data_IF_951445572158
#
_entry.id   IF_951445572158
#
_cell.length_a   1.000
_cell.length_b   1.000
_cell.length_c   1.000
_cell.angle_alpha   90.00
_cell.angle_beta   90.00
_cell.angle_gamma   90.00
#
_symmetry.space_group_name_H-M   'P 1'
#
loop_
_entity.id
_entity.type
_entity.pdbx_description
1 polymer ?
#
# COMPACT_ATOMS: atom_id res chain seq x y z
N UNK A 1 -19.80 -0.83 -9.55
CA UNK A 1 -20.90 -1.85 -9.21
C UNK A 1 -19.68 -3.16 -9.01
N UNK A 2 -20.27 -3.40 -7.93
CA UNK A 2 -19.10 -4.39 -6.82
C UNK A 2 -18.76 -5.40 -6.81
N UNK A 3 -18.85 -5.83 -8.70
CA UNK A 3 -18.10 -7.06 -9.27
C UNK A 3 -16.81 -7.67 -9.10
N UNK A 4 -16.10 -6.45 -8.65
CA UNK A 4 -14.48 -6.82 -9.08
C UNK A 4 -13.90 -7.30 -8.00
N UNK A 5 -14.59 -7.01 -7.09
CA UNK A 5 -14.01 -7.13 -5.70
C UNK A 5 -14.32 -8.89 -5.14
N UNK A 6 -15.12 -9.27 -5.55
CA UNK A 6 -15.54 -11.11 -5.20
C UNK A 6 -14.97 -12.08 -6.23
N UNK A 7 -14.39 -11.73 -7.38
CA UNK A 7 -13.57 -12.70 -7.55
C UNK A 7 -12.02 -13.00 -7.10
N UNK A 8 -11.73 -12.54 -6.60
CA UNK A 8 -10.29 -12.66 -5.75
C UNK A 8 -10.37 -13.73 -4.82
N UNK A 9 -11.78 -14.03 -4.00
CA UNK A 9 -11.75 -14.63 -3.08
C UNK A 9 -11.88 -16.32 -3.39
N UNK A 10 -11.66 -16.55 -4.89
CA UNK A 10 -11.86 -18.02 -5.34
C UNK A 10 -10.71 -18.47 -6.16
N UNK A 11 -9.95 -18.89 -5.25
CA UNK A 11 -8.59 -19.77 -6.26
C UNK A 11 -9.21 -20.72 -6.74
N UNK A 12 -9.19 -21.24 -7.75
CA UNK A 12 -9.15 -22.29 -8.33
C UNK A 12 -7.83 -22.23 -9.95
N UNK A 13 -7.06 -23.08 -10.45
CA UNK A 13 -6.05 -23.61 -10.90
C UNK A 13 -6.29 -23.24 -12.79
N UNK A 14 -5.84 -22.67 -13.40
CA UNK A 14 -5.43 -22.96 -15.31
C UNK A 14 -5.88 -22.18 -16.31
N UNK A 15 -5.64 -20.57 -16.15
CA UNK A 15 -5.64 -19.60 -17.08
C UNK A 15 -4.11 -19.93 -17.32
N UNK A 16 -3.91 -20.52 -19.27
CA UNK A 16 -2.92 -20.61 -19.84
C UNK A 16 -2.95 -18.72 -20.30
N UNK A 17 -1.97 -18.46 -20.13
CA UNK A 17 -1.74 -16.96 -20.05
C UNK A 17 -1.71 -16.44 -21.96
N UNK A 18 -2.57 -16.39 -22.32
CA UNK A 18 -3.53 -16.11 -23.81
C UNK A 18 -2.35 -14.77 -23.68
N UNK A 19 -1.51 -14.93 -24.89
CA UNK A 19 -0.55 -13.72 -25.40
C UNK A 19 -1.28 -12.74 -26.15
N UNK A 20 -2.88 -12.96 -26.06
CA UNK A 20 -3.62 -12.18 -26.69
C UNK A 20 -3.78 -10.29 -25.39
N UNK A 21 -3.47 -10.89 -24.31
CA UNK A 21 -3.93 -9.62 -23.46
C UNK A 21 -2.96 -8.44 -23.36
N UNK A 22 -1.76 -9.11 -23.90
CA UNK A 22 -0.76 -7.57 -23.94
C UNK A 22 -1.25 -6.34 -25.10
N UNK A 23 -2.07 -6.30 -25.27
CA UNK A 23 -2.90 -5.13 -26.25
C UNK A 23 -3.86 -4.56 -25.85
N UNK A 24 -3.90 -3.84 -24.46
CA UNK A 24 -4.53 -2.75 -23.90
C UNK A 24 -3.40 -1.28 -24.49
N UNK A 25 -4.02 0.01 -24.47
CA UNK A 25 -3.67 1.14 -24.54
C UNK A 25 -1.86 1.24 -24.09
N UNK A 26 -1.16 1.18 -24.70
CA UNK A 26 0.37 1.56 -24.31
C UNK A 26 0.76 3.19 -23.87
N UNK A 27 0.22 3.18 -22.74
CA UNK A 27 -0.16 4.46 -22.24
C UNK A 27 -0.09 4.27 -20.36
N UNK A 28 0.42 3.25 -19.96
CA UNK A 28 -0.10 3.21 -18.65
C UNK A 28 1.03 4.96 -18.29
N UNK A 29 0.63 5.55 -17.65
CA UNK A 29 0.84 6.75 -16.79
C UNK A 29 2.64 6.80 -16.10
N UNK A 30 3.39 7.32 -16.73
CA UNK A 30 5.15 6.98 -16.30
C UNK A 30 4.92 6.86 -14.48
N UNK A 31 5.72 5.79 -14.42
CA UNK A 31 5.47 5.60 -13.10
C UNK A 31 6.12 7.17 -12.15
N UNK A 32 5.00 7.50 -11.21
CA UNK A 32 5.62 9.07 -10.71
C UNK A 32 5.24 8.85 -9.38
N UNK A 33 5.71 9.48 -8.23
CA UNK A 33 6.14 9.74 -6.72
C UNK A 33 4.34 9.50 -6.41
N UNK A 34 3.90 8.72 -5.36
CA UNK A 34 2.71 8.43 -5.03
C UNK A 34 2.92 9.74 -3.37
N UNK A 35 1.90 10.62 -3.26
CA UNK A 35 1.59 11.66 -2.44
C UNK A 35 0.12 11.06 -1.73
N UNK A 36 0.25 10.15 -0.79
CA UNK A 36 -1.05 9.67 -0.72
C UNK A 36 -1.85 10.43 0.31
N UNK A 37 -1.52 11.94 0.93
CA UNK A 37 -1.54 13.10 0.95
C UNK A 37 -3.23 13.75 0.74
N UNK A 38 -2.34 13.16 -0.95
CA UNK A 38 -3.27 14.41 -2.38
C UNK A 38 -4.03 13.48 -3.25
N UNK A 39 -3.87 12.78 -3.31
CA UNK A 39 -4.87 11.47 -3.54
C UNK A 39 -6.03 11.99 -3.77
N UNK A 40 -6.89 11.97 -5.03
CA UNK A 40 -8.43 12.21 -4.87
C UNK A 40 -8.87 10.63 -4.56
N UNK A 41 -10.25 10.61 -4.29
CA UNK A 41 -10.92 9.07 -3.83
C UNK A 41 -10.52 8.11 -4.81
N UNK A 42 -10.57 8.59 -6.01
CA UNK A 42 -10.60 7.13 -7.53
C UNK A 42 -9.01 7.03 -7.24
N UNK A 43 -8.00 7.85 -7.44
CA UNK A 43 -6.56 7.32 -7.40
C UNK A 43 -5.47 6.85 -6.47
N UNK A 44 -6.17 7.00 -5.47
CA UNK A 44 -6.54 6.43 -4.00
C UNK A 44 -6.65 4.55 -3.65
N UNK A 45 -7.83 4.47 -4.11
CA UNK A 45 -8.90 3.22 -4.94
C UNK A 45 -7.67 2.48 -5.50
N UNK A 46 -6.98 2.96 -6.89
CA UNK A 46 -6.06 2.19 -7.86
C UNK A 46 -5.20 2.10 -6.61
N UNK A 47 -4.18 3.24 -5.87
CA UNK A 47 -2.83 3.01 -6.03
C UNK A 47 -2.93 1.58 -4.69
N UNK A 48 -4.08 2.04 -4.06
CA UNK A 48 -3.88 1.11 -2.72
C UNK A 48 -4.24 -0.57 -3.37
N UNK A 49 -5.00 -0.89 -3.99
CA UNK A 49 -4.86 -1.87 -4.74
C UNK A 49 -3.13 -2.66 -5.57
N UNK A 50 -3.44 -1.74 -6.57
CA UNK A 50 -2.28 -1.61 -7.52
C UNK A 50 -0.75 -1.82 -5.98
N UNK A 51 -0.18 -1.17 -5.22
CA UNK A 51 0.58 -1.63 -4.12
C UNK A 51 0.02 -2.69 -3.21
N UNK A 52 -0.99 -3.15 -2.97
CA UNK A 52 -1.10 -4.38 -2.19
C UNK A 52 -0.85 -5.49 -2.83
N UNK A 53 -1.08 -5.67 -4.22
CA UNK A 53 -0.62 -6.43 -5.89
C UNK A 53 0.75 -6.72 -5.43
N UNK A 54 1.22 -5.55 -5.65
CA UNK A 54 2.91 -5.64 -5.35
C UNK A 54 3.74 -6.28 -3.92
N UNK A 55 3.32 -5.93 -3.08
CA UNK A 55 3.61 -6.16 -1.65
C UNK A 55 3.32 -7.73 -1.31
N UNK A 56 1.92 -8.40 -1.94
CA UNK A 56 1.80 -9.72 -1.76
C UNK A 56 2.69 -10.45 -2.87
N UNK A 57 3.51 -9.95 -3.96
CA UNK A 57 4.31 -10.56 -4.99
C UNK A 57 5.52 -10.19 -4.26
N UNK A 58 5.91 -8.88 -3.35
CA UNK A 58 7.35 -8.92 -3.14
C UNK A 58 7.55 -9.47 -1.37
N UNK A 59 6.92 -9.95 -0.72
CA UNK A 59 6.99 -10.85 0.41
C UNK A 59 6.81 -12.17 0.11
N UNK A 60 6.41 -12.65 -0.94
CA UNK A 60 6.27 -14.15 -1.71
C UNK A 60 7.31 -14.68 -2.28
N UNK A 61 7.86 -13.67 -3.25
CA UNK A 61 8.95 -13.82 -3.96
C UNK A 61 10.15 -13.73 -2.91
N UNK A 62 10.07 -13.10 -2.36
CA UNK A 62 11.46 -12.70 -1.25
C UNK A 62 11.15 -13.44 0.21
N UNK A 63 10.31 -14.44 0.61
CA UNK A 63 10.41 -14.94 1.08
C UNK A 63 10.31 -14.34 2.67
N UNK A 64 9.98 -12.92 2.73
CA UNK A 64 9.63 -11.94 4.01
C UNK A 64 8.82 -12.61 4.90
N UNK A 65 9.58 -12.52 6.31
CA UNK A 65 8.54 -12.73 7.45
C UNK A 65 8.07 -11.65 7.66
N UNK A 66 6.89 -11.69 9.01
CA UNK A 66 6.12 -10.79 9.60
C UNK A 66 6.87 -9.61 10.14
N UNK A 67 8.12 -10.08 10.46
CA UNK A 67 8.79 -8.85 10.99
C UNK A 67 9.35 -7.95 10.07
N UNK A 68 9.18 -8.26 8.56
CA UNK A 68 9.44 -6.97 7.78
C UNK A 68 8.45 -6.54 7.01
N UNK A 69 7.13 -7.71 6.40
CA UNK A 69 6.17 -7.22 6.48
C UNK A 69 4.85 -7.63 6.57
N UNK A 70 4.28 -6.98 7.79
CA UNK A 70 3.68 -7.35 8.27
C UNK A 70 1.92 -7.57 7.52
N UNK A 71 1.11 -8.73 8.21
CA UNK A 71 -0.54 -8.56 7.49
C UNK A 71 -1.07 -7.22 7.26
N UNK A 72 -0.96 -6.18 8.63
CA UNK A 72 -1.38 -5.65 8.82
C UNK A 72 -0.81 -4.13 8.18
N UNK A 73 0.03 -4.20 7.19
CA UNK A 73 1.24 -3.02 6.91
C UNK A 73 0.58 -1.55 6.64
N UNK A 74 -1.05 -2.23 5.57
CA UNK A 74 -1.89 -0.87 5.55
C UNK A 74 -2.38 0.03 6.16
N UNK A 75 -2.18 -0.59 7.82
CA UNK A 75 -2.58 0.51 8.74
C UNK A 75 -1.56 1.43 9.06
N UNK A 76 -0.31 0.99 9.09
CA UNK A 76 1.01 1.83 9.31
C UNK A 76 1.46 2.35 7.99
N UNK A 77 1.02 4.16 8.29
CA UNK A 77 1.37 4.57 7.46
C UNK A 77 2.86 4.96 6.84
N UNK A 78 4.27 4.88 7.87
CA UNK A 78 5.52 4.72 7.94
C UNK A 78 5.80 3.54 6.99
N UNK A 79 5.01 2.10 6.84
CA UNK A 79 5.17 1.06 6.35
C UNK A 79 4.60 1.52 4.62
N UNK A 80 3.52 1.71 4.81
CA UNK A 80 2.74 2.65 3.29
C UNK A 80 3.90 3.64 2.46
N UNK A 81 4.38 4.33 3.22
CA UNK A 81 5.37 5.38 2.58
C UNK A 81 6.19 4.48 2.30
N UNK A 82 7.34 4.27 2.93
CA UNK A 82 8.43 2.86 2.37
C UNK A 82 8.39 2.10 1.20
N UNK A 83 7.09 1.15 1.74
CA UNK A 83 6.48 0.52 0.47
C UNK A 83 6.29 1.13 -0.76
N UNK A 84 5.55 2.36 -0.75
CA UNK A 84 5.62 2.71 -2.31
C UNK A 84 6.52 2.99 -2.63
N UNK A 85 7.50 4.03 -2.34
CA UNK A 85 9.15 4.52 -2.40
C UNK A 85 9.34 2.88 -3.20
N UNK A 86 9.42 1.92 -2.47
CA UNK A 86 10.27 0.41 -3.21
C UNK A 86 9.56 0.36 -4.05
N UNK A 87 8.24 0.31 -4.49
CA UNK A 87 7.18 -0.18 -6.11
C UNK A 87 7.71 0.69 -6.91
N UNK A 88 7.51 2.28 -6.42
CA UNK A 88 8.05 3.30 -7.72
C UNK A 88 9.37 3.21 -8.00
N UNK A 89 10.51 2.35 -6.99
CA UNK A 89 12.23 2.10 -7.03
C UNK A 89 11.85 1.09 -8.36
N UNK A 90 11.00 0.05 -7.81
CA UNK A 90 10.99 -1.40 -8.89
C UNK A 90 10.24 -0.99 -10.15
N UNK A 91 9.33 -0.39 -10.57
CA UNK A 91 9.08 0.13 -11.75
C UNK A 91 10.45 0.63 -12.36
N UNK A 92 10.71 1.90 -12.14
CA UNK A 92 11.61 2.31 -13.01
C UNK A 92 13.24 2.03 -13.25
N UNK A 93 13.09 0.85 -12.49
CA UNK A 93 14.38 -0.44 -12.57
C UNK A 93 14.25 -1.35 -13.64
N UNK A 94 12.99 -1.46 -13.79
CA UNK A 94 12.31 -2.53 -15.00
C UNK A 94 11.98 -1.48 -15.81
N UNK A 95 11.90 -0.36 -16.46
CA UNK A 95 11.56 0.33 -17.20
C UNK A 95 12.24 0.02 -18.70
N UNK A 96 11.71 -0.28 -19.96
CA UNK A 96 12.16 -0.79 -21.46
C UNK A 96 13.21 0.12 -21.68
N UNK A 97 13.22 1.53 -21.18
CA UNK A 97 14.37 2.25 -21.19
C UNK A 97 15.41 2.39 -20.19
N UNK A 98 15.52 1.60 -19.49
CA UNK A 98 16.59 1.80 -18.13
C UNK A 98 17.53 1.12 -18.78
N UNK A 99 18.83 1.01 -18.14
CA UNK A 99 20.19 0.42 -18.02
C UNK A 99 19.95 -0.87 -17.30
N UNK A 100 20.30 -2.10 -18.43
CA UNK A 100 20.12 -3.23 -17.83
C UNK A 100 21.00 -3.89 -16.59
N UNK A 101 21.67 -2.23 -15.68
CA UNK A 101 21.89 -2.80 -14.35
C UNK A 101 21.79 -2.19 -13.47
N UNK A 102 20.05 -1.92 -13.63
CA UNK A 102 19.35 -1.35 -12.83
C UNK A 102 18.66 -2.10 -11.96
N UNK A 103 18.02 -3.40 -12.06
CA UNK A 103 17.23 -4.15 -11.60
C UNK A 103 18.25 -4.17 -10.46
N UNK A 104 19.84 -4.57 -10.71
CA UNK A 104 20.89 -4.95 -9.75
C UNK A 104 21.06 -3.73 -8.70
N UNK A 105 20.84 -2.38 -9.16
CA UNK A 105 20.32 -1.31 -8.08
C UNK A 105 19.75 -1.37 -7.26
N UNK A 106 18.31 -1.66 -7.74
CA UNK A 106 17.36 -1.82 -6.85
C UNK A 106 17.53 -2.92 -5.84
N UNK A 107 18.27 -3.92 -5.93
CA UNK A 107 18.14 -4.88 -5.05
C UNK A 107 19.26 -4.27 -3.67
N UNK A 108 20.17 -3.68 -4.88
CA UNK A 108 20.79 -3.41 -3.47
C UNK A 108 20.05 -2.03 -2.50
N UNK A 109 19.38 -1.36 -2.96
CA UNK A 109 18.88 -0.58 -1.84
C UNK A 109 17.41 -1.04 -1.31
N UNK A 110 16.83 -2.24 -1.98
CA UNK A 110 16.22 -2.94 -1.32
C UNK A 110 16.34 -3.86 -0.28
N UNK A 111 17.90 -4.10 0.05
CA UNK A 111 18.44 -4.63 0.91
C UNK A 111 18.73 -3.64 2.41
N UNK A 112 19.05 -2.78 1.90
CA UNK A 112 18.69 -1.47 3.17
C UNK A 112 17.68 -1.01 3.33
N UNK A 113 16.46 -1.37 2.52
CA UNK A 113 15.33 -0.43 2.75
C UNK A 113 14.54 -1.65 3.80
N UNK A 114 14.81 -3.16 3.65
CA UNK A 114 14.36 -4.12 4.90
C UNK A 114 14.62 -3.97 6.37
N UNK A 115 15.96 -3.57 6.79
CA UNK A 115 16.24 -2.85 7.83
C UNK A 115 15.22 -2.09 8.22
N UNK A 116 14.93 -0.86 7.38
CA UNK A 116 14.28 0.10 7.67
C UNK A 116 12.34 -0.31 8.41
N UNK A 117 12.24 -1.11 7.23
CA UNK A 117 10.80 -1.62 7.38
C UNK A 117 10.51 -2.95 8.91
N UNK A 118 11.59 -3.80 9.06
CA UNK A 118 12.18 -4.18 10.11
C UNK A 118 12.04 -3.38 11.38
N UNK A 119 12.44 -2.37 11.23
CA UNK A 119 12.93 -0.99 12.31
C UNK A 119 11.29 -0.33 13.18
N UNK A 120 10.76 -0.38 11.30
CA UNK A 120 9.02 0.74 11.68
C UNK A 120 7.88 -0.80 12.25
N UNK A 121 8.36 -1.85 11.81
CA UNK A 121 7.50 -3.06 12.34
C UNK A 121 8.04 -3.20 14.09
N UNK A 122 9.03 -3.30 14.71
CA UNK A 122 9.58 -3.54 15.67
C UNK A 122 8.99 -2.31 16.52
N UNK A 123 8.58 -0.90 15.82
CA UNK A 123 8.49 0.21 16.63
C UNK A 123 6.87 0.36 16.94
N UNK A 124 6.38 -0.70 15.68
CA UNK A 124 4.78 -0.26 15.89
C UNK A 124 4.05 -1.89 16.82
N UNK A 125 4.76 -2.33 16.56
CA UNK A 125 4.50 -3.88 17.76
C UNK A 125 3.29 -4.88 16.69
N UNK A 126 3.27 -4.88 16.25
CA UNK A 126 2.20 -5.20 15.29
C UNK A 126 3.16 -6.50 14.52
N UNK A 127 2.37 -7.60 14.53
CA UNK A 127 2.65 -9.11 14.33
C UNK A 127 2.28 -9.89 13.84
N UNK A 128 1.97 -10.98 13.64
CA UNK A 128 1.27 -11.82 12.63
C UNK A 128 -0.58 -12.14 12.87
N UNK A 129 -0.50 -12.30 14.28
CA UNK A 129 -1.79 -12.32 14.46
C UNK A 129 -2.51 -10.90 15.26
N UNK A 130 -2.25 -9.99 15.45
CA UNK A 130 -2.46 -8.94 16.40
C UNK A 130 -1.75 -7.47 16.33
N UNK A 131 -2.24 -6.58 16.18
CA UNK A 131 -1.68 -5.47 15.18
C UNK A 131 -1.84 -4.05 16.55
N UNK A 132 -1.09 -3.54 16.36
CA UNK A 132 -1.27 -2.16 17.32
C UNK A 132 -0.70 -0.62 16.07
N UNK A 133 -1.49 0.28 16.26
CA UNK A 133 -1.42 1.60 15.62
C UNK A 133 0.00 2.27 16.31
N UNK A 134 0.98 2.77 15.58
CA UNK A 134 1.94 3.34 15.87
C UNK A 134 2.05 4.28 17.18
N UNK A 135 2.98 4.13 17.85
CA UNK A 135 2.98 5.26 19.08
C UNK A 135 3.24 6.82 18.51
N UNK A 136 2.32 7.72 18.94
CA UNK A 136 3.23 8.62 19.06
C UNK A 136 3.28 9.81 20.19
N UNK A 137 4.52 9.99 19.87
CA UNK A 137 4.73 10.41 21.70
C UNK A 137 4.44 12.37 21.48
N UNK A 138 3.81 12.31 22.44
CA UNK A 138 3.13 13.60 22.83
C UNK A 138 4.19 14.88 22.83
N UNK A 139 3.95 16.34 22.24
CA UNK A 139 5.56 16.79 22.80
C UNK A 139 4.83 17.68 23.95
N UNK A 140 6.13 18.26 24.41
CA UNK A 140 5.35 19.43 25.49
C UNK A 140 4.09 20.72 25.17
N UNK A 141 3.28 20.61 25.79
CA UNK A 141 1.87 21.08 25.57
C UNK A 141 0.80 20.89 24.71
N UNK A 142 1.24 19.53 24.14
CA UNK A 142 0.22 18.82 23.41
C UNK A 142 -0.60 18.09 24.33
N UNK A 143 -1.99 17.45 23.71
CA UNK A 143 -3.20 16.68 24.91
C UNK A 143 -2.32 15.45 24.92
N UNK A 144 -2.51 14.45 26.33
CA UNK A 144 -1.93 13.34 26.63
C UNK A 144 -2.30 12.29 24.84
N UNK A 145 -1.22 11.43 25.11
CA UNK A 145 -2.05 10.77 23.35
C UNK A 145 -3.45 9.73 23.90
N UNK A 146 -3.94 8.97 23.02
CA UNK A 146 -5.43 7.90 23.11
C UNK A 146 -4.28 6.99 23.61
N UNK A 147 -5.35 5.97 24.30
CA UNK A 147 -5.18 4.77 24.93
C UNK A 147 -4.86 3.84 23.67
N UNK A 148 -3.47 3.78 22.96
CA UNK A 148 -3.67 2.56 21.61
C UNK A 148 -3.96 1.09 22.47
N UNK A 149 -5.26 0.22 22.15
CA UNK A 149 -5.05 -0.80 22.41
C UNK A 149 -4.44 -2.04 20.79
N UNK A 150 -4.85 -3.25 21.26
CA UNK A 150 -4.25 -4.00 19.92
C UNK A 150 -5.50 -4.62 19.95
N UNK A 151 -5.29 -5.17 18.80
CA UNK A 151 -6.25 -5.63 17.73
C UNK A 151 -6.07 -6.96 17.44
N UNK A 152 -6.88 -7.94 17.24
CA UNK A 152 -6.69 -9.50 16.60
C UNK A 152 -6.97 -9.60 15.00
N UNK A 153 -6.18 -10.12 14.35
CA UNK A 153 -6.20 -9.94 12.71
C UNK A 153 -6.70 -11.47 12.44
N UNK A 154 -8.10 -11.20 12.34
CA UNK A 154 -8.78 -12.42 11.89
C UNK A 154 -8.79 -12.46 10.40
N UNK A 155 -9.09 -12.00 9.59
CA UNK A 155 -8.93 -12.01 7.88
C UNK A 155 -8.12 -10.45 7.44
N UNK A 156 -7.29 -10.67 6.88
CA UNK A 156 -6.17 -9.60 6.86
C UNK A 156 -6.94 -9.03 5.45
N UNK A 157 -7.34 -9.63 4.47
CA UNK A 157 -8.08 -9.57 3.16
C UNK A 157 -9.05 -8.75 3.63
N UNK A 158 -10.48 -9.50 4.21
CA UNK A 158 -11.61 -8.60 4.41
C UNK A 158 -11.27 -7.02 4.98
N UNK A 159 -10.30 -7.00 6.11
CA UNK A 159 -10.04 -5.78 7.07
C UNK A 159 -9.10 -4.96 6.11
N UNK A 160 -8.48 -5.63 4.85
CA UNK A 160 -7.40 -4.76 4.24
C UNK A 160 -8.70 -4.19 2.90
N UNK A 161 -9.56 -4.61 2.34
CA UNK A 161 -10.56 -4.02 1.83
C UNK A 161 -11.90 -3.28 2.11
N UNK A 162 -12.00 -3.18 3.40
CA UNK A 162 -12.98 -2.68 4.31
C UNK A 162 -12.26 -1.25 4.59
N UNK A 163 -10.71 -0.81 4.86
CA UNK A 163 -9.72 -0.23 4.90
C UNK A 163 -9.84 0.63 3.50
N UNK A 164 -10.13 0.45 2.29
CA UNK A 164 -9.51 0.76 1.70
C UNK A 164 -11.09 1.97 0.71
N UNK A 165 -12.33 0.94 1.49
CA UNK A 165 -13.74 1.46 1.32
C UNK A 165 -13.73 2.78 2.11
N UNK A 166 -13.34 3.00 3.44
CA UNK A 166 -13.32 3.72 4.36
C UNK A 166 -12.55 5.04 4.24
N UNK A 167 -11.36 4.95 3.66
CA UNK A 167 -9.96 5.57 3.20
C UNK A 167 -11.25 6.22 1.94
N UNK A 168 -11.35 5.52 0.68
CA UNK A 168 -11.91 6.09 -0.12
C UNK A 168 -12.94 7.02 0.00
N UNK A 169 -14.60 6.64 0.98
CA UNK A 169 -15.46 7.53 1.28
C UNK A 169 -15.15 8.78 1.92
N UNK A 170 -13.98 8.23 3.04
CA UNK A 170 -13.45 9.56 3.79
C UNK A 170 -13.15 10.80 2.71
N UNK A 171 -11.95 10.38 1.30
CA UNK A 171 -11.46 11.27 0.50
C UNK A 171 -13.26 11.85 -0.37
N UNK A 172 -13.90 11.03 -0.74
CA UNK A 172 -15.34 11.44 -1.61
C UNK A 172 -15.54 12.44 -0.97
N UNK A 173 -16.12 12.30 0.77
CA UNK A 173 -16.90 13.35 1.91
C UNK A 173 -16.02 14.61 1.99
N UNK A 174 -14.76 14.43 2.11
CA UNK A 174 -13.56 15.66 1.96
C UNK A 174 -13.73 16.22 0.26
N UNK A 175 -13.83 15.79 -0.31
CA UNK A 175 -13.84 16.60 -2.34
C UNK A 175 -15.22 17.19 -2.05
N UNK A 176 -16.56 16.62 -1.86
CA UNK A 176 -17.80 16.88 -1.66
C UNK A 176 -17.86 18.34 -0.93
N UNK A 177 -16.51 18.53 0.35
CA UNK A 177 -16.94 19.25 1.41
C UNK A 177 -15.91 20.63 0.97
N UNK A 178 -14.87 20.47 0.19
CA UNK A 178 -14.28 21.22 -0.78
C UNK A 178 -15.07 22.03 -1.93
N UNK A 179 -15.67 21.12 -2.57
CA UNK A 179 -16.69 21.98 -3.82
C UNK A 179 -17.80 22.53 -3.24
N UNK A 180 -18.35 22.21 -2.30
CA UNK A 180 -19.73 22.97 -1.53
C UNK A 180 -18.87 24.02 -0.86
N UNK A 181 -17.96 24.30 -0.38
CA UNK A 181 -17.08 25.64 -0.01
C UNK A 181 -16.92 26.33 -1.36
N UNK A 182 -16.12 25.59 -2.54
CA UNK A 182 -15.46 26.62 -3.50
C UNK A 182 -17.02 27.32 -4.28
N UNK A 183 -18.27 26.55 -4.05
CA UNK A 183 -19.59 26.90 -4.43
C UNK A 183 -20.69 28.02 -3.90
N UNK A 184 -20.19 28.51 -2.94
CA UNK A 184 -20.70 29.61 -2.45
C UNK A 184 -20.45 31.10 -2.38
N UNK A 185 -20.94 32.04 -2.83
CA UNK A 185 -20.33 33.24 -3.36
C UNK A 185 -20.40 33.90 -1.69
#
# INVERSE_FOLDING_TARGET
MAASLVDWASGDQGASFGEDELDGPLSAEPPHPINWNLLSADDAETEWIELNRWVNWLRRTYGLPASVVPPFWHRHPELVWELSALHLHWLCAYDPDQHGSAPFGWHRDFADARQRLHDWVATSGTRLERDRPTRQTPWPGEPPADAVHEIVISDRDADFVQFVVDDVARRRDAETKFYARAGSP
#
